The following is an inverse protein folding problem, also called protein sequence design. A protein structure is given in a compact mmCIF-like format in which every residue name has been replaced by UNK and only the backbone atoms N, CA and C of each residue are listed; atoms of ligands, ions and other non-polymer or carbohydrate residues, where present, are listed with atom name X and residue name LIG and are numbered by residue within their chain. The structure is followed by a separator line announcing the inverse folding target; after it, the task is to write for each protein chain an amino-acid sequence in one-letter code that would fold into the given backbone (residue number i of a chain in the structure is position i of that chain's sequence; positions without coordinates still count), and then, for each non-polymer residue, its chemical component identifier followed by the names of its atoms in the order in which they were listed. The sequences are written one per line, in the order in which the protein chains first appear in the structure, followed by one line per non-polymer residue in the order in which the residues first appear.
data_IF_469808080162
#
_entry.id   IF_469808080162
#
_cell.length_a   1.000
_cell.length_b   1.000
_cell.length_c   1.000
_cell.angle_alpha   90.00
_cell.angle_beta   90.00
_cell.angle_gamma   90.00
#
_symmetry.space_group_name_H-M   'P 1'
#
loop_
_entity.id
_entity.type
_entity.pdbx_description
1 polymer ?
#
# COMPACT_ATOMS: atom_id res chain seq x y z
N UNK A 1 24.99 -9.12 -10.05
CA UNK A 1 23.99 -8.68 -10.72
C UNK A 1 24.27 -7.06 -10.38
N UNK A 2 24.38 -6.33 -11.53
CA UNK A 2 24.57 -4.61 -11.31
C UNK A 2 23.24 -4.18 -11.16
N UNK A 3 22.50 -4.67 -10.24
CA UNK A 3 21.54 -4.39 -10.21
C UNK A 3 21.31 -2.36 -9.25
N UNK A 4 21.98 -1.79 -8.69
CA UNK A 4 22.35 -0.33 -8.15
C UNK A 4 22.57 0.36 -9.33
N UNK A 5 23.43 -0.15 -10.74
CA UNK A 5 23.56 0.81 -11.41
C UNK A 5 21.87 0.79 -12.18
N UNK A 6 21.29 -0.29 -12.19
CA UNK A 6 20.54 -0.31 -12.88
C UNK A 6 19.32 0.66 -12.74
N UNK A 7 19.15 0.54 -11.31
CA UNK A 7 18.07 1.36 -10.09
C UNK A 7 18.22 2.56 -10.42
N UNK A 8 19.79 3.33 -10.27
CA UNK A 8 19.98 4.83 -10.32
C UNK A 8 19.72 5.20 -11.93
N UNK A 9 19.44 3.81 -12.75
CA UNK A 9 19.33 4.74 -14.56
C UNK A 9 17.82 4.93 -14.72
N UNK A 10 17.24 3.94 -14.02
CA UNK A 10 15.37 3.48 -14.26
C UNK A 10 14.93 3.85 -13.52
N UNK A 11 14.93 3.42 -12.02
CA UNK A 11 13.87 3.83 -10.91
C UNK A 11 13.92 5.17 -10.16
N UNK A 12 15.27 5.58 -9.98
CA UNK A 12 15.33 6.61 -8.98
C UNK A 12 15.00 8.19 -9.96
N UNK A 13 14.74 7.99 -11.16
CA UNK A 13 14.31 9.08 -11.75
C UNK A 13 12.66 9.40 -11.54
N UNK A 14 12.20 8.41 -11.41
CA UNK A 14 10.95 8.38 -10.78
C UNK A 14 10.69 8.75 -9.19
N UNK A 15 11.27 8.06 -8.30
CA UNK A 15 11.48 8.38 -7.17
C UNK A 15 11.95 10.04 -6.98
N UNK A 16 12.71 11.01 -7.23
CA UNK A 16 13.19 11.48 -7.46
C UNK A 16 12.01 13.19 -7.47
N UNK A 17 11.43 12.06 -8.06
CA UNK A 17 9.95 13.70 -8.98
C UNK A 17 8.84 13.69 -7.96
N UNK A 18 8.78 12.22 -7.21
CA UNK A 18 7.81 12.16 -5.99
C UNK A 18 8.72 12.23 -4.96
N UNK A 19 9.70 12.87 -4.60
CA UNK A 19 10.58 12.87 -2.94
C UNK A 19 10.06 13.98 -2.54
N UNK A 20 9.40 15.11 -3.03
CA UNK A 20 8.73 15.93 -1.98
C UNK A 20 7.44 15.31 -1.72
N UNK A 21 6.50 14.75 -1.79
CA UNK A 21 5.54 14.30 -1.25
C UNK A 21 5.64 13.14 -0.45
N UNK A 22 5.91 12.46 -0.96
CA UNK A 22 6.84 10.96 -0.44
C UNK A 22 7.85 10.12 0.29
N UNK A 23 8.49 10.03 1.29
CA UNK A 23 10.09 9.46 2.27
C UNK A 23 9.81 7.99 0.84
N UNK A 24 10.39 7.80 0.29
CA UNK A 24 10.61 6.07 -0.33
C UNK A 24 12.34 5.47 -0.01
N UNK A 25 12.48 4.75 0.36
CA UNK A 25 13.33 4.14 0.85
C UNK A 25 13.31 2.64 0.20
N UNK A 26 14.51 2.60 -0.89
CA UNK A 26 14.46 1.31 -1.80
C UNK A 26 15.62 0.11 -1.22
N UNK A 27 15.51 -1.09 -1.23
CA UNK A 27 16.17 -2.09 -0.63
C UNK A 27 16.26 -2.90 -1.83
N UNK A 28 17.19 -3.63 -2.02
CA UNK A 28 17.45 -4.99 -3.12
C UNK A 28 17.80 -6.24 -2.27
N UNK A 29 17.35 -7.41 -3.12
CA UNK A 29 17.79 -8.69 -2.47
C UNK A 29 17.74 -10.11 -3.24
N UNK A 30 18.76 -10.38 -3.69
CA UNK A 30 18.68 -11.17 -4.31
C UNK A 30 18.93 -12.85 -3.55
N UNK A 31 17.26 -13.92 -4.25
CA UNK A 31 17.15 -14.86 -3.60
C UNK A 31 17.59 -15.78 -4.42
N UNK A 32 18.36 -17.12 -4.18
CA UNK A 32 18.62 -18.17 -5.05
C UNK A 32 17.72 -19.38 -4.46
N UNK A 33 17.07 -20.59 -5.98
CA UNK A 33 16.48 -21.16 -5.34
C UNK A 33 15.41 -20.97 -4.64
N UNK A 34 14.59 -19.97 -5.64
CA UNK A 34 13.34 -20.43 -4.60
C UNK A 34 12.27 -20.72 -5.92
N UNK A 35 11.60 -21.68 -5.25
CA UNK A 35 10.56 -22.74 -5.58
C UNK A 35 8.94 -21.81 -5.59
N UNK A 36 8.63 -22.55 -6.82
CA UNK A 36 7.13 -21.83 -7.36
C UNK A 36 6.45 -22.19 -6.43
N UNK A 37 5.05 -22.02 -6.06
CA UNK A 37 4.34 -22.13 -5.27
C UNK A 37 3.88 -23.39 -5.42
N UNK A 38 3.56 -24.86 -5.00
CA UNK A 38 2.92 -25.75 -5.60
C UNK A 38 1.61 -25.65 -5.62
N UNK A 39 0.84 -24.65 -5.60
CA UNK A 39 -0.56 -24.49 -6.21
C UNK A 39 -0.44 -23.42 -7.72
N UNK A 40 0.97 -22.90 -8.04
CA UNK A 40 1.01 -22.73 -9.02
C UNK A 40 1.42 -23.34 -10.41
N UNK A 41 0.39 -24.14 -10.91
CA UNK A 41 0.54 -25.70 -11.67
C UNK A 41 1.34 -25.07 -13.27
N UNK A 42 2.55 -24.96 -13.32
CA UNK A 42 2.88 -24.66 -14.69
C UNK A 42 2.14 -25.45 -15.43
N UNK A 43 1.68 -24.80 -16.64
CA UNK A 43 1.01 -26.05 -17.91
C UNK A 43 2.79 -25.71 -19.05
N UNK A 44 2.32 -27.02 -19.29
CA UNK A 44 3.06 -27.51 -20.83
C UNK A 44 1.93 -26.90 -22.23
N UNK A 45 2.71 -25.57 -22.56
CA UNK A 45 2.17 -25.84 -24.24
C UNK A 45 2.72 -25.84 -25.63
N UNK A 46 2.46 -26.27 -26.63
CA UNK A 46 3.71 -26.20 -27.88
C UNK A 46 3.33 -25.09 -28.60
N UNK A 47 4.58 -23.97 -28.21
CA UNK A 47 4.73 -23.16 -29.68
C UNK A 47 5.27 -23.09 -30.66
N UNK A 48 4.73 -23.16 -31.54
CA UNK A 48 5.41 -23.50 -32.93
C UNK A 48 6.52 -24.41 -32.78
N UNK A 49 6.34 -25.37 -32.46
CA UNK A 49 6.74 -27.24 -32.49
C UNK A 49 8.03 -27.30 -30.98
N UNK A 50 8.29 -26.27 -30.37
CA UNK A 50 8.68 -25.99 -28.91
C UNK A 50 7.32 -26.06 -27.82
N UNK A 51 8.39 -27.23 -26.93
CA UNK A 51 7.30 -27.15 -25.42
C UNK A 51 7.74 -25.90 -24.69
N UNK A 52 7.06 -25.30 -24.07
CA UNK A 52 7.05 -24.01 -23.65
C UNK A 52 5.82 -23.85 -22.16
N UNK A 53 6.82 -23.15 -20.93
CA UNK A 53 5.84 -23.14 -20.06
C UNK A 53 4.79 -21.78 -20.06
N UNK A 54 3.61 -21.98 -19.52
CA UNK A 54 2.25 -20.92 -19.58
C UNK A 54 2.16 -20.62 -18.67
N UNK A 55 2.14 -19.48 -17.78
CA UNK A 55 1.34 -19.12 -16.49
C UNK A 55 -0.12 -18.62 -16.48
N UNK A 56 -1.30 -18.92 -16.67
CA UNK A 56 -2.61 -18.27 -16.77
C UNK A 56 -2.68 -17.50 -15.40
N UNK A 57 -3.87 -16.34 -16.21
CA UNK A 57 -4.20 -15.18 -15.31
C UNK A 57 -4.79 -15.20 -13.75
N UNK A 58 -5.52 -17.19 -13.85
CA UNK A 58 -6.17 -17.51 -12.96
C UNK A 58 -5.04 -17.65 -11.72
N UNK A 59 -3.97 -17.75 -12.34
CA UNK A 59 -2.44 -18.40 -11.36
C UNK A 59 -1.57 -17.48 -10.72
N UNK A 60 -1.73 -16.47 -11.50
CA UNK A 60 -0.79 -15.21 -11.01
C UNK A 60 -1.04 -14.98 -9.28
N UNK A 61 -2.36 -14.31 -8.67
CA UNK A 61 -2.40 -14.17 -7.53
C UNK A 61 -1.66 -15.50 -6.40
N UNK A 62 -1.45 -16.71 -7.07
CA UNK A 62 -1.12 -17.84 -6.62
C UNK A 62 1.02 -17.88 -6.68
N UNK A 63 1.30 -17.32 -7.60
CA UNK A 63 2.75 -16.89 -7.92
C UNK A 63 4.02 -16.74 -6.56
N UNK A 64 3.47 -15.98 -5.66
CA UNK A 64 4.51 -15.58 -4.97
C UNK A 64 4.11 -16.44 -3.58
N UNK A 65 5.22 -16.97 -3.46
CA UNK A 65 5.36 -18.10 -2.08
C UNK A 65 5.64 -16.96 -1.27
N UNK A 66 4.91 -16.61 -0.67
CA UNK A 66 5.48 -15.85 0.99
C UNK A 66 5.88 -16.46 1.82
N UNK A 67 5.46 -17.89 2.12
CA UNK A 67 5.75 -18.74 3.06
C UNK A 67 6.91 -19.56 3.04
N UNK A 68 7.72 -19.46 1.72
CA UNK A 68 8.64 -20.40 1.38
C UNK A 68 10.47 -19.32 0.96
N UNK A 69 9.45 -18.08 0.70
CA UNK A 69 11.08 -17.39 -0.11
C UNK A 69 11.14 -16.48 1.13
N UNK A 70 12.83 -16.61 1.96
CA UNK A 70 13.25 -15.85 2.71
C UNK A 70 13.26 -13.96 1.93
N UNK A 71 12.28 -13.56 2.00
CA UNK A 71 12.07 -12.13 1.37
C UNK A 71 12.16 -11.38 3.03
N UNK A 72 13.13 -10.62 3.18
CA UNK A 72 13.14 -10.04 4.49
C UNK A 72 12.80 -8.92 4.03
N UNK A 73 11.41 -8.63 4.89
CA UNK A 73 11.24 -7.67 4.78
C UNK A 73 11.28 -6.43 5.86
N UNK A 74 12.19 -5.52 5.97
CA UNK A 74 12.65 -4.46 6.83
C UNK A 74 11.69 -3.73 7.31
N UNK A 75 10.34 -3.79 6.65
CA UNK A 75 9.05 -3.19 6.60
C UNK A 75 8.22 -3.30 8.02
N UNK A 76 8.71 -4.17 8.66
CA UNK A 76 8.13 -4.29 10.13
C UNK A 76 8.52 -3.33 11.14
N UNK A 77 9.58 -2.22 10.49
CA UNK A 77 10.57 -1.44 11.77
C UNK A 77 9.76 0.38 10.78
N UNK A 78 9.10 0.32 10.41
CA UNK A 78 8.77 1.51 9.73
C UNK A 78 7.40 1.13 9.33
N UNK A 79 6.24 2.07 10.22
CA UNK A 79 5.18 2.52 10.11
C UNK A 79 4.59 2.57 8.04
N UNK A 80 5.32 2.09 7.32
CA UNK A 80 5.27 2.54 5.38
C UNK A 80 4.64 1.36 4.97
N UNK A 81 3.59 1.49 4.28
CA UNK A 81 3.16 0.48 3.28
C UNK A 81 4.86 0.53 2.24
N UNK A 82 5.30 -0.92 2.10
CA UNK A 82 5.72 -1.52 1.21
C UNK A 82 5.34 -2.23 -0.37
N UNK A 83 6.22 -1.59 -1.80
CA UNK A 83 6.13 -2.24 -2.88
C UNK A 83 6.75 -3.36 -3.45
N UNK A 84 6.81 -4.80 -3.73
CA UNK A 84 7.74 -5.05 -3.61
C UNK A 84 8.00 -5.73 -5.33
N UNK A 85 9.12 -5.49 -5.92
CA UNK A 85 9.21 -5.50 -7.28
C UNK A 85 9.80 -6.67 -7.13
N UNK A 86 9.55 -7.33 -8.13
CA UNK A 86 10.47 -8.58 -8.54
C UNK A 86 10.28 -9.58 -9.75
N UNK A 87 11.95 -9.94 -9.66
CA UNK A 87 12.40 -9.67 -11.52
C UNK A 87 12.59 -11.59 -11.03
N UNK A 88 11.45 -12.46 -11.90
CA UNK A 88 11.39 -14.01 -11.52
C UNK A 88 12.06 -14.45 -12.62
N UNK A 89 13.61 -15.51 -12.67
CA UNK A 89 14.17 -15.86 -13.86
C UNK A 89 13.46 -17.63 -13.01
N UNK A 90 13.28 -18.37 -14.43
CA UNK A 90 12.80 -19.71 -14.22
C UNK A 90 13.60 -20.44 -13.94
N UNK A 91 13.64 -21.66 -13.74
CA UNK A 91 14.39 -23.25 -13.64
C UNK A 91 14.63 -23.35 -14.51
N UNK A 92 15.53 -23.99 -15.14
CA UNK A 92 15.73 -24.47 -16.40
C UNK A 92 15.00 -25.72 -17.31
N UNK A 93 14.49 -26.36 -16.06
CA UNK A 93 13.42 -27.42 -16.25
C UNK A 93 11.87 -26.88 -16.66
N UNK A 94 12.02 -25.30 -16.53
CA UNK A 94 10.63 -24.37 -16.46
C UNK A 94 10.77 -23.53 -17.83
N UNK A 95 11.95 -23.39 -18.48
CA UNK A 95 12.42 -22.48 -19.18
C UNK A 95 12.08 -22.69 -20.62
N UNK A 96 11.32 -21.86 -21.72
CA UNK A 96 11.18 -20.50 -21.13
C UNK A 96 9.42 -20.75 -20.67
N UNK A 97 9.32 -19.81 -19.83
CA UNK A 97 8.26 -19.10 -19.24
C UNK A 97 7.63 -18.29 -20.00
N UNK A 98 6.24 -18.41 -20.23
CA UNK A 98 5.49 -16.95 -20.76
C UNK A 98 3.71 -16.62 -19.70
N UNK A 99 3.56 -15.53 -20.00
CA UNK A 99 2.50 -15.01 -19.04
C UNK A 99 1.06 -14.85 -20.38
N UNK A 100 0.59 -15.24 -20.03
CA UNK A 100 -0.90 -15.06 -20.92
C UNK A 100 -1.71 -14.29 -20.20
N UNK A 101 -2.49 -13.36 -21.23
CA UNK A 101 -3.41 -12.77 -21.09
C UNK A 101 -4.43 -13.27 -20.64
N UNK A 102 -5.31 -12.18 -20.72
CA UNK A 102 -6.82 -12.66 -19.81
C UNK A 102 -7.72 -13.61 -21.44
N UNK A 103 -7.12 -12.90 -22.72
CA UNK A 103 -7.45 -13.15 -23.89
C UNK A 103 -6.87 -14.63 -24.33
N UNK A 104 -6.10 -15.24 -23.56
CA UNK A 104 -5.30 -16.06 -23.64
C UNK A 104 -4.19 -16.18 -25.18
N UNK A 105 -3.79 -15.18 -24.75
CA UNK A 105 -2.79 -14.52 -25.62
C UNK A 105 -1.14 -14.67 -24.98
N UNK A 106 0.19 -14.62 -25.68
CA UNK A 106 1.03 -14.68 -24.88
C UNK A 106 1.79 -13.23 -24.65
N UNK A 107 1.52 -12.52 -23.44
CA UNK A 107 1.60 -11.36 -23.08
C UNK A 107 3.38 -11.39 -23.54
N UNK A 108 3.57 -9.90 -24.42
CA UNK A 108 5.30 -9.39 -24.78
C UNK A 108 5.53 -9.14 -24.15
N UNK A 109 5.43 -8.29 -22.76
CA UNK A 109 6.13 -7.96 -21.82
C UNK A 109 6.32 -9.04 -20.55
N UNK A 110 5.35 -9.97 -20.40
CA UNK A 110 6.01 -10.62 -19.88
C UNK A 110 6.14 -10.58 -17.91
N UNK A 111 4.97 -9.20 -17.83
CA UNK A 111 4.68 -8.80 -16.54
C UNK A 111 3.46 -8.40 -16.15
N UNK A 112 3.55 -8.34 -14.68
CA UNK A 112 1.96 -8.53 -14.21
C UNK A 112 2.01 -7.53 -12.78
N UNK A 113 0.90 -7.48 -12.54
CA UNK A 113 0.76 -6.39 -11.19
C UNK A 113 0.28 -7.27 -10.19
N UNK A 114 0.29 -7.75 -8.90
CA UNK A 114 -0.62 -8.05 -7.70
C UNK A 114 -0.68 -6.83 -6.66
N UNK A 115 -1.98 -6.75 -6.80
CA UNK A 115 -2.57 -5.86 -5.30
C UNK A 115 -1.89 -5.68 -4.53
N UNK A 116 -2.16 -4.97 -3.61
CA UNK A 116 -1.08 -4.70 -2.37
C UNK A 116 -0.01 -5.54 -2.22
N UNK A 117 0.77 -6.07 -3.31
CA UNK A 117 2.28 -6.73 -2.94
C UNK A 117 3.00 -5.99 -3.72
N UNK A 118 2.98 -6.04 -5.29
CA UNK A 118 3.58 -5.10 -5.91
C UNK A 118 3.39 -5.59 -7.44
N UNK A 119 5.08 -5.37 -8.13
CA UNK A 119 4.82 -5.62 -9.55
C UNK A 119 6.03 -6.65 -9.72
N UNK A 120 5.54 -8.14 -10.87
CA UNK A 120 6.15 -8.92 -10.67
C UNK A 120 6.89 -9.35 -12.42
N UNK A 121 7.95 -9.42 -12.68
CA UNK A 121 8.28 -9.64 -14.29
C UNK A 121 8.87 -10.82 -14.54
N UNK A 122 8.34 -11.65 -15.16
CA UNK A 122 9.03 -12.46 -15.48
C UNK A 122 10.00 -12.50 -17.04
N UNK A 123 11.22 -12.88 -16.71
CA UNK A 123 12.35 -12.98 -17.68
C UNK A 123 13.33 -14.31 -17.93
N UNK A 124 13.06 -14.31 -19.33
CA UNK A 124 13.68 -15.45 -19.65
C UNK A 124 15.10 -15.34 -20.29
N UNK A 125 15.89 -14.19 -19.90
CA UNK A 125 17.20 -13.94 -20.13
C UNK A 125 18.52 -15.07 -19.92
N UNK A 126 17.90 -16.00 -18.88
CA UNK A 126 18.87 -17.10 -18.86
C UNK A 126 18.68 -18.12 -19.08
N UNK A 127 17.63 -18.20 -20.28
CA UNK A 127 17.38 -19.48 -20.57
C UNK A 127 18.07 -19.70 -22.24
N UNK A 128 18.14 -21.65 -21.91
CA UNK A 128 18.54 -21.50 -23.40
C UNK A 128 18.50 -20.84 -24.92
N UNK A 129 18.71 -21.23 -25.42
CA UNK A 129 18.49 -19.99 -27.03
C UNK A 129 17.57 -20.65 -27.67
N UNK A 130 15.99 -20.29 -27.45
CA UNK A 130 14.94 -21.67 -28.45
C UNK A 130 15.13 -21.64 -29.60
N UNK A 131 15.98 -21.20 -30.42
CA UNK A 131 16.85 -21.22 -31.68
C UNK A 131 18.18 -22.19 -31.87
N UNK A 132 18.07 -23.28 -32.27
CA UNK A 132 19.73 -23.68 -32.43
C UNK A 132 20.73 -23.31 -33.40
N UNK A 133 20.02 -22.04 -33.67
CA UNK A 133 21.63 -21.10 -34.61
C UNK A 133 22.01 -19.85 -33.38
N UNK A 134 20.95 -19.62 -32.54
CA UNK A 134 21.77 -18.66 -31.87
C UNK A 134 22.00 -18.98 -30.43
N UNK A 135 23.90 -18.88 -30.65
CA UNK A 135 25.10 -19.31 -29.72
C UNK A 135 24.97 -18.28 -28.94
N UNK A 136 24.07 -18.02 -28.30
CA UNK A 136 24.41 -16.60 -27.34
C UNK A 136 24.83 -17.92 -25.72
N UNK A 137 26.23 -17.22 -25.68
CA UNK A 137 26.37 -17.76 -24.26
C UNK A 137 25.56 -16.97 -22.90
N UNK A 138 25.13 -18.03 -22.18
CA UNK A 138 24.89 -17.83 -21.09
C UNK A 138 25.65 -16.36 -20.42
N UNK A 139 24.91 -15.51 -20.35
CA UNK A 139 25.86 -14.39 -19.82
C UNK A 139 26.25 -14.57 -17.69
N UNK A 140 27.32 -15.06 -17.41
CA UNK A 140 27.83 -15.29 -16.15
C UNK A 140 27.65 -13.73 -14.96
N UNK A 141 27.24 -12.88 -15.89
CA UNK A 141 26.52 -11.67 -15.32
C UNK A 141 25.29 -10.79 -15.83
N UNK A 142 24.11 -10.51 -14.82
CA UNK A 142 23.65 -9.34 -15.74
C UNK A 142 24.06 -8.02 -15.68
N UNK A 143 24.54 -7.43 -16.72
CA UNK A 143 25.31 -6.19 -16.16
C UNK A 143 23.69 -5.58 -16.60
N UNK A 144 23.76 -4.02 -16.09
CA UNK A 144 22.98 -2.73 -16.31
C UNK A 144 21.94 -2.84 -17.65
N UNK A 145 22.94 -3.20 -18.82
CA UNK A 145 22.05 -2.99 -20.20
C UNK A 145 21.10 -4.41 -20.16
N UNK A 146 21.13 -5.48 -19.86
CA UNK A 146 20.15 -6.82 -19.80
C UNK A 146 19.50 -6.15 -19.26
N UNK A 147 19.41 -6.13 -17.84
CA UNK A 147 18.59 -5.37 -16.62
C UNK A 147 17.45 -4.46 -17.12
N UNK A 148 18.31 -3.48 -17.76
CA UNK A 148 17.51 -2.13 -18.30
C UNK A 148 15.94 -2.14 -18.77
N UNK A 149 15.79 -3.25 -19.51
CA UNK A 149 14.55 -3.35 -20.11
C UNK A 149 13.30 -3.95 -19.06
N UNK A 150 13.83 -4.85 -17.66
CA UNK A 150 13.36 -4.90 -16.78
C UNK A 150 12.69 -3.92 -15.80
N UNK A 151 13.90 -3.14 -15.61
CA UNK A 151 13.99 -1.94 -14.61
C UNK A 151 12.94 -0.71 -15.01
N UNK A 152 12.56 -1.18 -16.71
CA UNK A 152 11.90 0.04 -17.30
C UNK A 152 9.84 -0.58 -17.21
N UNK A 153 10.83 -2.33 -16.98
CA UNK A 153 9.02 -2.23 -16.55
C UNK A 153 8.49 -2.19 -15.12
N UNK A 154 9.46 -2.47 -14.40
CA UNK A 154 9.48 -2.02 -12.96
C UNK A 154 9.09 -0.52 -12.23
N UNK A 155 9.85 0.73 -13.19
CA UNK A 155 9.47 2.05 -13.49
C UNK A 155 7.90 2.12 -13.98
N UNK A 156 7.47 1.31 -15.00
CA UNK A 156 6.02 1.52 -14.88
C UNK A 156 4.90 0.73 -13.93
N UNK A 157 5.22 -0.05 -13.36
CA UNK A 157 4.19 -0.87 -12.59
C UNK A 157 4.65 0.04 -11.25
N UNK A 158 5.43 0.93 -10.71
CA UNK A 158 5.43 1.28 -9.90
C UNK A 158 5.15 3.20 -10.34
N UNK A 159 5.12 3.31 -11.59
CA UNK A 159 3.90 4.78 -12.17
C UNK A 159 2.41 4.39 -11.89
N UNK A 160 2.04 3.20 -12.18
CA UNK A 160 0.92 2.39 -12.25
C UNK A 160 0.07 2.25 -10.58
N UNK A 161 1.17 1.63 -9.68
CA UNK A 161 1.18 1.65 -8.09
C UNK A 161 0.55 2.88 -7.33
N UNK A 162 1.66 3.96 -8.23
CA UNK A 162 1.66 5.33 -7.54
C UNK A 162 0.30 6.21 -7.98
N UNK A 163 -0.13 5.47 -8.79
CA UNK A 163 -1.37 5.85 -9.07
C UNK A 163 -1.32 7.26 -10.48
N UNK A 164 0.01 7.30 -11.05
CA UNK A 164 0.24 8.07 -12.47
C UNK A 164 -0.62 8.02 -13.31
N UNK A 165 -1.18 8.59 -14.14
CA UNK A 165 -1.69 8.20 -15.48
C UNK A 165 -1.45 8.04 -16.62
N UNK A 166 -1.07 6.57 -17.18
CA UNK A 166 -0.59 6.27 -18.28
C UNK A 166 -0.52 7.11 -18.97
N UNK A 167 0.50 7.54 -20.13
CA UNK A 167 0.56 8.57 -21.38
C UNK A 167 -0.31 7.86 -22.65
N UNK A 168 -0.67 6.68 -22.75
CA UNK A 168 -1.24 6.09 -23.66
C UNK A 168 -2.86 5.73 -23.27
N UNK A 169 -4.05 6.55 -23.01
CA UNK A 169 -4.86 6.15 -22.62
C UNK A 169 -5.93 6.22 -23.73
N UNK A 170 -5.45 4.88 -24.58
CA UNK A 170 -6.45 4.21 -25.28
C UNK A 170 -6.69 3.23 -24.73
N UNK A 171 -8.12 2.68 -24.33
CA UNK A 171 -8.52 1.61 -23.92
C UNK A 171 -8.38 1.14 -22.16
N UNK A 172 -8.35 1.90 -21.12
CA UNK A 172 -8.63 1.90 -20.06
C UNK A 172 -10.37 1.85 -19.76
N UNK A 173 -10.95 0.80 -21.01
CA UNK A 173 -12.43 0.63 -20.41
C UNK A 173 -12.28 -0.84 -21.56
N UNK A 174 -12.89 -1.44 -20.32
CA UNK A 174 -13.47 -3.17 -20.72
C UNK A 174 -12.16 -4.15 -21.20
N UNK A 175 -11.72 -4.86 -19.88
CA UNK A 175 -11.69 -6.15 -19.98
C UNK A 175 -11.98 -6.76 -18.86
N UNK A 176 -12.87 -7.53 -18.70
CA UNK A 176 -13.63 -8.62 -17.57
C UNK A 176 -12.83 -9.36 -16.75
N UNK A 177 -11.71 -8.29 -16.36
CA UNK A 177 -10.72 -9.57 -15.07
C UNK A 177 -11.35 -9.25 -13.60
N UNK A 178 -11.47 -10.64 -13.20
CA UNK A 178 -11.44 -10.02 -11.53
C UNK A 178 -10.51 -9.17 -11.03
N UNK A 179 -11.17 -8.27 -10.17
CA UNK A 179 -10.39 -7.10 -9.75
C UNK A 179 -9.16 -6.98 -9.52
N UNK A 180 -8.53 -8.19 -9.61
CA UNK A 180 -7.54 -8.75 -8.79
C UNK A 180 -6.20 -8.58 -9.40
N UNK A 181 -6.37 -8.70 -10.70
CA UNK A 181 -4.75 -8.46 -11.64
C UNK A 181 -4.77 -7.75 -12.44
N UNK A 182 -3.97 -6.60 -12.70
CA UNK A 182 -4.00 -5.56 -14.25
C UNK A 182 -2.44 -6.19 -15.00
N UNK A 183 -2.62 -6.93 -16.01
CA UNK A 183 -1.50 -6.83 -17.13
C UNK A 183 -1.44 -5.47 -17.74
N UNK A 184 -0.25 -5.31 -17.99
CA UNK A 184 -0.14 -4.09 -18.74
C UNK A 184 1.09 -4.07 -19.87
N UNK A 185 0.06 -3.96 -21.04
CA UNK A 185 0.46 -3.86 -22.47
C UNK A 185 1.36 -2.32 -22.85
N UNK A 186 2.20 -3.02 -22.75
CA UNK A 186 3.60 -1.94 -22.84
C UNK A 186 4.57 -1.19 -24.33
N UNK A 187 3.73 -1.26 -25.16
CA UNK A 187 4.01 -1.13 -26.62
C UNK A 187 4.62 -0.41 -27.40
N UNK A 188 4.26 1.16 -26.54
CA UNK A 188 4.72 2.20 -27.17
C UNK A 188 4.80 3.51 -26.15
N UNK A 189 5.65 3.08 -25.32
CA UNK A 189 5.96 4.26 -24.64
C UNK A 189 7.85 4.05 -24.29
N UNK A 190 8.80 4.69 -25.21
CA UNK A 190 9.66 5.01 -24.91
C UNK A 190 10.31 5.37 -23.58
N UNK A 191 10.83 5.04 -22.82
CA UNK A 191 11.07 5.34 -21.40
C UNK A 191 11.90 7.19 -21.11
N UNK A 192 10.28 7.78 -20.92
CA UNK A 192 10.34 9.39 -21.35
C UNK A 192 9.86 9.64 -20.09
N UNK A 193 10.89 9.99 -18.84
CA UNK A 193 10.55 11.15 -17.49
C UNK A 193 8.96 11.28 -17.49
N UNK A 194 8.72 11.24 -16.12
CA UNK A 194 7.18 11.60 -15.76
C UNK A 194 6.63 12.73 -16.66
N UNK A 195 5.64 13.31 -16.95
CA UNK A 195 5.41 14.73 -17.53
C UNK A 195 4.84 15.56 -16.40
N UNK A 196 5.26 17.00 -16.36
CA UNK A 196 5.44 17.85 -15.54
C UNK A 196 3.48 17.85 -15.26
N UNK A 197 2.53 17.29 -16.25
CA UNK A 197 1.24 17.93 -15.68
C UNK A 197 0.76 16.37 -14.79
N UNK A 198 1.59 15.24 -15.13
CA UNK A 198 1.28 13.66 -14.29
C UNK A 198 1.65 13.63 -13.19
N UNK A 199 2.86 14.62 -12.90
CA UNK A 199 3.49 15.28 -11.48
C UNK A 199 2.36 15.90 -10.96
N UNK A 200 2.04 17.08 -11.48
CA UNK A 200 1.10 17.96 -10.72
C UNK A 200 -0.12 17.07 -10.69
N UNK A 201 -1.03 16.38 -11.17
CA UNK A 201 -1.75 15.57 -11.42
C UNK A 201 -1.95 14.81 -9.96
N UNK A 202 -0.68 14.04 -10.21
CA UNK A 202 -0.57 13.22 -8.80
C UNK A 202 -0.12 13.76 -7.40
N UNK A 203 0.24 15.03 -7.63
CA UNK A 203 0.46 15.88 -6.13
C UNK A 203 -1.01 16.34 -5.60
N UNK A 204 -1.82 16.95 -6.53
CA UNK A 204 -3.07 17.32 -6.61
C UNK A 204 -3.76 16.06 -5.64
N UNK A 205 -3.76 14.92 -6.07
CA UNK A 205 -4.52 13.80 -5.81
C UNK A 205 -3.84 13.73 -4.23
N UNK A 206 -2.46 13.78 -4.00
CA UNK A 206 -2.25 12.73 -2.75
C UNK A 206 -2.77 13.82 -2.00
N UNK A 207 -2.88 15.53 -2.21
CA UNK A 207 -3.38 16.19 -1.47
C UNK A 207 -4.65 15.81 -1.03
N UNK A 208 -5.52 15.70 -1.63
CA UNK A 208 -7.05 15.39 -1.73
C UNK A 208 -6.95 14.22 -1.07
N UNK A 209 -6.14 13.25 -0.98
CA UNK A 209 -6.34 11.78 -0.16
C UNK A 209 -5.92 12.13 0.97
N UNK A 210 -4.63 13.11 1.85
CA UNK A 210 -4.32 13.67 3.24
C UNK A 210 -5.39 14.21 3.70
N UNK A 211 -6.14 15.04 2.80
CA UNK A 211 -7.20 16.08 3.32
C UNK A 211 -8.48 14.93 3.99
N UNK A 212 -8.45 13.87 3.14
CA UNK A 212 -9.97 13.04 3.46
C UNK A 212 -9.13 11.91 4.30
N UNK A 213 -7.92 11.55 4.43
CA UNK A 213 -7.61 10.71 5.90
C UNK A 213 -7.71 11.36 6.77
N UNK A 214 -7.06 13.03 6.76
CA UNK A 214 -7.37 13.85 8.12
C UNK A 214 -8.49 14.09 8.51
N UNK A 215 -9.78 14.22 7.56
CA UNK A 215 -10.99 14.22 8.01
C UNK A 215 -11.98 13.10 8.33
N UNK A 216 -11.44 11.75 8.27
CA UNK A 216 -11.82 10.42 8.25
C UNK A 216 -11.22 10.52 9.69
N UNK A 217 -10.14 10.61 9.88
CA UNK A 217 -9.98 10.36 11.20
C UNK A 217 -10.65 11.55 12.52
N UNK A 218 -10.90 12.80 12.27
CA UNK A 218 -11.02 13.85 13.02
C UNK A 218 -12.85 13.14 13.42
N UNK A 219 -13.53 12.58 12.29
CA UNK A 219 -15.12 12.15 12.15
C UNK A 219 -14.88 10.49 12.94
N UNK A 220 -13.99 10.15 13.27
CA UNK A 220 -13.88 8.87 13.54
C UNK A 220 -13.87 9.16 15.20
N UNK A 221 -12.43 10.17 15.48
CA UNK A 221 -12.54 10.71 17.04
C UNK A 221 -13.84 11.57 17.14
N UNK A 222 -14.97 12.16 16.53
CA UNK A 222 -16.01 12.51 17.23
C UNK A 222 -17.46 11.48 17.57
N UNK A 223 -16.93 10.06 16.18
CA UNK A 223 -17.90 8.98 16.93
C UNK A 223 -17.19 8.23 18.22
N UNK A 224 -16.09 8.59 18.51
CA UNK A 224 -15.21 8.08 19.87
C UNK A 224 -15.62 9.01 20.82
N UNK A 225 -15.82 9.80 20.98
CA UNK A 225 -16.04 10.49 21.81
C UNK A 225 -17.49 10.65 22.15
N UNK A 226 -18.38 10.37 21.18
CA UNK A 226 -20.06 10.50 21.60
C UNK A 226 -20.52 8.94 22.00
N UNK A 227 -19.61 8.00 21.59
CA UNK A 227 -19.92 6.55 22.14
C UNK A 227 -19.37 6.41 23.68
N UNK A 228 -18.76 7.06 24.23
CA UNK A 228 -18.03 7.08 24.94
C UNK A 228 -18.46 8.51 26.43
N UNK A 229 -19.80 8.11 26.68
CA UNK A 229 -20.23 9.27 27.80
C UNK A 229 -19.62 9.78 29.20
N UNK A 230 -18.92 9.52 29.76
CA UNK A 230 -17.86 10.28 30.79
C UNK A 230 -16.24 10.16 29.99
N UNK A 231 -16.07 9.98 28.84
CA UNK A 231 -14.66 9.93 28.21
C UNK A 231 -14.16 11.72 28.78
N UNK A 232 -13.25 12.23 28.88
CA UNK A 232 -12.48 13.43 29.11
C UNK A 232 -11.70 13.67 28.33
N UNK A 233 -12.34 14.77 27.61
CA UNK A 233 -10.97 15.18 26.32
C UNK A 233 -10.48 16.43 27.19
N UNK A 234 -9.32 16.25 26.68
CA UNK A 234 -8.06 17.22 27.43
C UNK A 234 -8.34 18.49 26.60
N UNK A 235 -7.28 19.35 26.93
CA UNK A 235 -7.63 20.67 26.20
C UNK A 235 -5.97 20.40 25.15
N UNK A 236 -5.25 19.74 25.75
CA UNK A 236 -4.09 19.07 24.51
C UNK A 236 -4.95 18.75 23.63
N UNK A 237 -5.65 17.93 23.23
CA UNK A 237 -6.41 17.40 22.41
C UNK A 237 -7.50 18.26 21.50
N UNK A 238 -7.89 19.30 22.23
CA UNK A 238 -8.90 20.41 21.62
C UNK A 238 -7.64 20.95 20.63
N UNK A 239 -6.76 21.51 21.46
CA UNK A 239 -5.82 22.13 20.44
C UNK A 239 -5.21 21.37 19.35
N UNK A 240 -4.92 20.49 18.85
CA UNK A 240 -4.93 19.31 17.90
C UNK A 240 -5.34 19.18 17.48
N UNK A 241 -7.11 19.09 17.24
CA UNK A 241 -8.13 19.05 16.86
C UNK A 241 -8.24 20.23 15.97
N UNK A 242 -8.39 21.62 17.08
CA UNK A 242 -8.30 22.88 16.26
C UNK A 242 -7.34 22.88 15.09
N UNK A 243 -5.66 22.55 15.66
CA UNK A 243 -4.64 23.00 14.70
C UNK A 243 -4.70 22.16 13.16
N UNK A 244 -5.66 20.51 13.76
CA UNK A 244 -5.99 20.00 12.26
C UNK A 244 -7.04 20.62 11.49
N UNK A 245 -8.16 21.02 11.90
CA UNK A 245 -9.27 22.33 11.18
C UNK A 245 -8.35 23.08 9.83
N UNK A 246 -7.70 24.17 10.95
CA UNK A 246 -7.06 25.11 10.48
C UNK A 246 -6.17 24.58 9.17
N UNK A 247 -5.57 23.28 9.13
CA UNK A 247 -4.30 22.90 8.55
C UNK A 247 -5.03 22.16 6.97
N UNK A 248 -6.67 21.71 7.66
CA UNK A 248 -7.66 21.57 6.54
C UNK A 248 -7.86 22.79 5.76
N UNK A 249 -8.66 23.78 6.32
CA UNK A 249 -8.54 24.79 5.73
C UNK A 249 -7.85 25.80 4.85
N UNK A 250 -6.28 25.49 5.41
CA UNK A 250 -5.12 26.03 5.02
C UNK A 250 -4.90 25.56 3.42
N UNK A 251 -4.83 24.47 3.57
CA UNK A 251 -4.82 23.06 2.54
C UNK A 251 -5.78 23.56 1.15
N UNK A 252 -7.12 23.72 1.81
CA UNK A 252 -8.49 23.85 0.75
C UNK A 252 -8.10 25.03 0.13
N UNK A 253 -7.77 26.15 1.11
CA UNK A 253 -7.30 27.60 0.17
C UNK A 253 -6.25 27.69 -0.67
N UNK A 254 -5.13 27.10 -0.03
CA UNK A 254 -4.01 26.82 -0.87
C UNK A 254 -4.25 26.46 -2.63
N UNK A 255 -5.33 25.12 -2.49
CA UNK A 255 -5.60 24.87 -3.59
C UNK A 255 -6.55 25.11 -4.75
N UNK A 256 -7.42 26.31 -4.13
CA UNK A 256 -8.36 26.64 -4.72
C UNK A 256 -8.32 28.30 -5.05
N UNK A 257 -7.01 28.65 -4.71
CA UNK A 257 -6.38 29.67 -5.28
C UNK A 257 -6.52 29.82 -6.83
N UNK A 258 -6.38 31.18 -7.49
CA UNK A 258 -6.17 31.42 -9.03
C UNK A 258 -5.18 30.63 -9.39
N UNK A 259 -3.62 30.62 -8.91
CA UNK A 259 -2.82 30.17 -8.60
C UNK A 259 -2.85 29.16 -7.80
N UNK A 260 -2.92 27.96 -8.09
CA UNK A 260 -2.93 26.70 -7.33
C UNK A 260 -1.56 26.49 -6.54
N UNK A 261 -0.69 26.42 -4.85
CA UNK A 261 0.37 26.41 -4.17
C UNK A 261 -0.38 24.96 -3.91
N UNK A 262 0.24 23.98 -4.88
CA UNK A 262 0.27 22.27 -4.28
C UNK A 262 1.29 22.00 -3.78
N UNK A 263 2.48 22.60 -3.56
CA UNK A 263 3.46 22.00 -2.38
C UNK A 263 3.22 22.45 -1.29
N UNK A 264 2.29 23.89 -0.90
CA UNK A 264 2.62 24.08 -0.09
C UNK A 264 1.03 23.81 0.97
N UNK A 265 -0.18 23.76 -0.22
CA UNK A 265 -1.03 22.59 -0.04
C UNK A 265 -0.79 21.08 0.77
N UNK A 266 0.22 20.43 0.09
CA UNK A 266 0.52 19.04 0.88
C UNK A 266 0.93 19.44 1.69
N UNK A 267 2.09 20.18 2.18
CA UNK A 267 2.93 20.41 3.72
C UNK A 267 1.52 20.67 4.72
N UNK A 268 0.41 21.82 4.38
CA UNK A 268 -0.74 21.80 5.45
C UNK A 268 -1.91 20.66 5.11
N UNK A 269 -1.77 19.75 4.24
CA UNK A 269 -2.86 18.67 4.11
C UNK A 269 -1.97 17.57 5.29
N UNK A 270 -0.59 17.35 5.32
CA UNK A 270 -0.40 16.50 5.92
C UNK A 270 0.55 17.09 7.48
N UNK A 271 0.52 18.16 7.58
CA UNK A 271 -0.05 18.44 8.88
C UNK A 271 -1.22 18.49 9.28
N UNK A 272 -2.34 18.14 9.10
CA UNK A 272 -3.84 17.85 9.08
C UNK A 272 -3.88 16.54 9.52
N UNK A 273 -3.13 15.32 8.58
CA UNK A 273 -3.30 14.27 8.88
C UNK A 273 -2.44 13.99 10.65
N UNK A 274 -1.38 14.76 10.85
CA UNK A 274 -0.21 14.28 11.59
C UNK A 274 -1.46 14.46 12.96
N UNK A 275 -1.60 16.03 12.65
CA UNK A 275 -2.74 16.34 14.32
C UNK A 275 -3.92 15.63 14.31
N UNK A 276 -4.59 15.34 13.56
CA UNK A 276 -5.76 14.48 13.62
C UNK A 276 -5.47 13.08 14.11
N UNK A 277 -4.11 12.26 13.53
CA UNK A 277 -3.87 11.38 14.53
C UNK A 277 -3.13 11.26 15.72
N UNK A 278 -2.76 12.33 15.98
CA UNK A 278 -1.84 12.72 17.42
C UNK A 278 -3.21 12.94 18.39
N UNK A 279 -3.90 13.47 17.58
CA UNK A 279 -5.38 14.00 18.89
C UNK A 279 -6.34 12.13 18.83
N UNK A 280 -6.60 11.48 17.92
CA UNK A 280 -6.86 10.27 18.07
C UNK A 280 -6.38 9.13 18.95
N UNK A 281 -5.18 9.23 18.67
CA UNK A 281 -4.16 7.89 18.98
C UNK A 281 -3.43 8.37 20.33
N UNK A 282 -3.99 9.89 20.83
CA UNK A 282 -3.40 10.22 22.40
C UNK A 282 -3.56 9.47 23.30
N UNK A 283 -2.98 8.77 23.99
CA UNK A 283 -2.88 7.53 25.52
C UNK A 283 -3.87 7.90 26.41
N UNK A 284 -4.15 9.45 26.17
CA UNK A 284 -5.59 9.50 27.27
C UNK A 284 -7.03 9.32 26.58
N UNK A 285 -6.90 9.05 25.83
CA UNK A 285 -8.06 9.00 24.99
C UNK A 285 -8.04 7.40 24.44
N UNK A 286 -7.73 6.59 25.12
CA UNK A 286 -7.64 4.79 25.56
C UNK A 286 -9.01 4.62 26.35
N UNK A 287 -9.81 3.82 25.75
CA UNK A 287 -11.03 3.64 26.68
C UNK A 287 -11.02 2.73 27.57
N UNK A 288 -9.64 1.70 27.34
CA UNK A 288 -9.19 0.67 28.30
C UNK A 288 -9.22 1.68 29.68
N UNK A 289 -8.62 3.13 30.06
CA UNK A 289 -8.97 4.10 31.00
C UNK A 289 -10.45 4.13 31.97
N UNK A 290 -11.29 3.91 30.76
CA UNK A 290 -12.57 4.38 31.32
C UNK A 290 -13.50 3.19 31.88
N UNK A 291 -13.43 3.01 33.37
CA UNK A 291 -14.04 2.20 33.78
C UNK A 291 -15.80 2.33 33.30
N UNK A 292 -16.55 1.11 33.09
CA UNK A 292 -18.05 1.66 32.02
C UNK A 292 -18.65 1.59 33.93
N UNK A 293 -20.04 2.48 33.87
CA UNK A 293 -20.94 2.26 35.02
C UNK A 293 -21.09 1.32 35.74
N UNK A 294 -21.33 0.39 35.30
CA UNK A 294 -21.59 -0.95 35.34
C UNK A 294 -20.51 -1.59 36.12
N UNK A 295 -19.35 -1.40 36.05
CA UNK A 295 -18.64 -1.89 36.72
C UNK A 295 -18.02 -1.06 38.02
N UNK A 296 -18.38 0.14 37.92
CA UNK A 296 -18.08 1.37 39.52
C UNK A 296 -19.58 0.58 40.18
N UNK A 297 -20.56 0.64 39.53
CA UNK A 297 -21.48 -0.06 40.97
C UNK A 297 -20.78 -1.40 41.39
N UNK A 298 -20.62 -2.14 40.69
CA UNK A 298 -20.04 -3.67 41.21
C UNK A 298 -18.69 -3.50 42.53
N UNK A 299 -18.09 -2.22 42.10
CA UNK A 299 -17.31 -2.36 43.46
C UNK A 299 -17.47 -1.08 44.33
N UNK A 300 -18.64 -0.25 44.01
CA UNK A 300 -18.93 0.47 45.07
C UNK A 300 -20.56 -0.33 46.32
N UNK A 301 -21.47 -0.86 45.16
CA UNK A 301 -22.64 -1.58 46.14
C UNK A 301 -22.12 -2.54 47.14
N UNK A 302 -21.27 -3.03 47.28
CA UNK A 302 -20.55 -4.22 48.89
C UNK A 302 -20.10 -3.25 49.51
N UNK A 303 -19.68 -2.27 49.21
CA UNK A 303 -19.42 -1.03 50.43
C UNK A 303 -20.51 -0.55 51.12
N UNK A 304 -21.23 -0.01 50.10
CA UNK A 304 -22.20 0.95 50.48
C UNK A 304 -23.46 -0.14 50.83
N UNK A 305 -23.89 -1.22 50.61
CA UNK A 305 -25.54 -1.83 50.37
C UNK A 305 -25.36 -2.36 52.31
N UNK A 306 -24.23 -2.54 53.15
CA UNK A 306 -24.05 -2.67 53.83
C UNK A 306 -24.32 -1.75 55.33
N UNK A 307 -24.02 -0.39 54.97
CA UNK A 307 -24.32 0.73 55.91
C UNK A 307 -25.75 1.57 55.07
N UNK A 308 -26.17 1.11 53.77
CA UNK A 308 -27.45 2.22 53.39
C UNK A 308 -28.54 1.47 54.13
N UNK A 309 -28.53 -0.54 54.17
CA UNK A 309 -29.61 -0.71 54.71
C UNK A 309 -30.04 -0.28 55.85
N UNK A 310 -29.25 -0.31 56.90
CA UNK A 310 -29.24 -0.08 58.29
C UNK A 310 -29.96 1.51 58.84
N UNK A 311 -29.46 1.99 57.78
CA UNK A 311 -29.67 3.46 58.33
C UNK A 311 -31.19 3.72 57.92
N UNK A 312 -31.66 3.06 56.19
CA UNK A 312 -33.23 2.91 55.75
C UNK A 312 -34.27 2.52 56.61
N UNK A 313 -33.50 1.48 57.16
CA UNK A 313 -34.62 0.55 58.67
C UNK A 313 -34.76 1.39 59.40
N UNK A 314 -33.41 1.86 59.83
CA UNK A 314 -33.56 3.36 61.06
C UNK A 314 -34.94 3.93 60.71
N UNK A 315 -34.50 5.47 59.84
CA UNK A 315 -35.18 6.05 59.25
C UNK A 315 -36.84 5.25 59.00
N UNK A 316 -36.87 4.59 58.66
CA UNK A 316 -38.82 4.12 58.49
C UNK A 316 -39.32 3.81 59.82
N UNK A 317 -38.50 3.40 60.54
CA UNK A 317 -38.90 3.47 62.13
C UNK A 317 -39.26 4.37 63.03
N UNK A 318 -38.32 5.43 62.79
CA UNK A 318 -38.75 6.80 63.30
C UNK A 318 -39.63 8.02 62.32
N UNK A 319 -39.96 7.42 61.39
CA UNK A 319 -40.72 8.15 60.62
C UNK A 319 -42.23 7.32 61.10
N UNK A 320 -42.46 5.92 60.77
CA UNK A 320 -43.33 5.67 61.68
C UNK A 320 -43.65 5.59 63.03
N UNK A 321 -43.08 6.39 63.68
CA UNK A 321 -43.01 6.96 65.23
C UNK A 321 -43.38 8.02 65.42
N UNK A 322 -43.30 8.87 64.66
CA UNK A 322 -44.05 10.06 64.14
C UNK A 322 -45.28 10.53 63.45
N UNK A 323 -45.49 9.42 62.69
CA UNK A 323 -46.89 9.15 62.32
C UNK A 323 -47.61 8.39 63.52
#
# INVERSE_FOLDING_TARGET
WDIDDAIAQSIEPLLNVTRHFSHVEVESQVVSYASLSPAARLEQTMLHTMPVWILRPTQLPQFVNTGEWPLSSLSLQTNGASVNLMLYIPPPEACPLFVLTSQSEVSETGAFVLPRYGGVVVSNVLCAPLAAHDHRPLPDRLDAATLAPVMQRFARQLETLLGFPAQNVTQALQTNLPAEVSIIDLTRATAQQVSLWQTDRYARRTVLECMKAAAGTLASLVKLVSSLENMVVLESIQRQVEDAIAALDAAWTDLHRADPDVPRAFESARTAVFRAEQAFFDPTMVALLYFPDEHKYAVFVPLFVPISVPLLISLVREIKRRR
#
